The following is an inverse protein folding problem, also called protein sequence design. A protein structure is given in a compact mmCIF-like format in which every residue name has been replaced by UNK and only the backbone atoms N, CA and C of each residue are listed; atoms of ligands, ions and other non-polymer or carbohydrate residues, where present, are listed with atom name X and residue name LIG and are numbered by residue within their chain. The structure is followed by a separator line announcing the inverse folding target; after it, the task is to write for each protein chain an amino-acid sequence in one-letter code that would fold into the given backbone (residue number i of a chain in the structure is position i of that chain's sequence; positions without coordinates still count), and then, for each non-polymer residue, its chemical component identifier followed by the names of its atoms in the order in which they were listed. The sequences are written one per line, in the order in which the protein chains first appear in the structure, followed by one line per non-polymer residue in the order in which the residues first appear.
data_IF_075674038042
#
_entry.id   IF_075674038042
#
_cell.length_a   1.000
_cell.length_b   1.000
_cell.length_c   1.000
_cell.angle_alpha   90.00
_cell.angle_beta   90.00
_cell.angle_gamma   90.00
#
_symmetry.space_group_name_H-M   'P 1'
#
loop_
_entity.id
_entity.type
_entity.pdbx_description
1 polymer ?
#
# COMPACT_ATOMS: atom_id res chain seq x y z
N UNK A 1 68.24 -16.94 -19.78
CA UNK A 1 67.10 -16.48 -20.67
C UNK A 1 65.69 -17.81 -19.95
N UNK A 2 65.41 -17.89 -18.46
CA UNK A 2 64.70 -16.63 -18.26
C UNK A 2 62.88 -16.60 -19.27
N UNK A 3 62.22 -16.81 -18.60
CA UNK A 3 60.95 -16.56 -19.49
C UNK A 3 60.73 -18.08 -19.88
N UNK A 4 59.98 -19.20 -19.71
CA UNK A 4 58.40 -19.38 -19.48
C UNK A 4 57.89 -20.32 -18.35
N UNK A 5 58.58 -20.28 -16.96
CA UNK A 5 57.66 -20.74 -16.18
C UNK A 5 56.84 -20.11 -15.29
N UNK A 6 55.79 -19.61 -16.32
CA UNK A 6 54.65 -18.20 -15.18
C UNK A 6 52.91 -18.83 -16.25
N UNK A 7 52.86 -20.18 -16.38
CA UNK A 7 51.68 -20.67 -16.40
C UNK A 7 51.16 -21.36 -15.20
N UNK A 8 51.45 -21.36 -13.91
CA UNK A 8 51.16 -22.34 -12.81
C UNK A 8 50.78 -21.85 -11.61
N UNK A 9 50.67 -20.39 -11.74
CA UNK A 9 49.95 -19.78 -10.51
C UNK A 9 49.13 -18.42 -10.99
N UNK A 10 47.79 -18.53 -11.60
CA UNK A 10 46.58 -17.76 -11.68
C UNK A 10 45.37 -18.03 -11.90
N UNK A 11 45.13 -19.28 -11.21
CA UNK A 11 43.91 -19.40 -10.88
C UNK A 11 43.50 -19.18 -9.40
N UNK A 12 43.46 -17.84 -9.23
CA UNK A 12 43.69 -16.89 -8.64
C UNK A 12 41.83 -17.57 -8.03
N UNK A 13 41.96 -17.39 -6.22
CA UNK A 13 40.38 -17.62 -5.80
C UNK A 13 39.82 -16.41 -6.34
N UNK A 14 38.38 -16.73 -7.09
CA UNK A 14 37.27 -15.69 -7.61
C UNK A 14 35.96 -16.15 -7.02
N UNK A 15 35.86 -17.20 -6.21
CA UNK A 15 34.97 -17.87 -5.35
C UNK A 15 34.77 -16.83 -3.95
N UNK A 16 33.60 -16.46 -4.03
CA UNK A 16 33.06 -15.38 -3.12
C UNK A 16 32.89 -13.74 -3.48
N UNK A 17 32.37 -13.61 -4.42
CA UNK A 17 31.47 -12.25 -4.63
C UNK A 17 29.83 -12.80 -5.14
N UNK A 18 29.43 -13.90 -4.42
CA UNK A 18 28.10 -13.39 -4.74
C UNK A 18 27.41 -12.11 -3.96
N UNK A 19 26.69 -11.90 -5.40
CA UNK A 19 25.81 -10.19 -4.79
C UNK A 19 25.14 -11.09 -3.99
N UNK A 20 25.12 -10.40 -2.47
CA UNK A 20 24.44 -10.67 -1.60
C UNK A 20 23.01 -10.97 -2.59
N UNK A 21 22.64 -12.33 -2.15
CA UNK A 21 21.26 -13.02 -2.69
C UNK A 21 20.26 -12.37 -1.53
N UNK A 22 19.63 -11.33 -1.69
CA UNK A 22 19.12 -10.05 -0.56
C UNK A 22 17.60 -10.93 -0.63
N UNK A 23 17.55 -11.06 0.96
CA UNK A 23 16.22 -11.59 1.28
C UNK A 23 15.30 -10.83 0.11
N UNK A 24 14.55 -12.12 -0.40
CA UNK A 24 13.27 -11.85 -0.85
C UNK A 24 12.03 -12.60 -0.13
N UNK A 25 11.62 -12.34 1.33
CA UNK A 25 10.58 -13.00 1.44
C UNK A 25 8.89 -13.40 0.80
N UNK A 26 8.52 -14.31 0.42
CA UNK A 26 7.28 -15.24 -0.27
C UNK A 26 6.77 -16.03 0.28
N UNK A 27 5.35 -16.08 0.10
CA UNK A 27 4.52 -16.78 0.59
C UNK A 27 3.68 -17.16 -0.34
N UNK A 28 2.99 -18.50 -0.94
CA UNK A 28 1.83 -18.63 -1.90
C UNK A 28 1.25 -19.85 -1.22
N UNK A 29 -0.28 -19.30 -1.75
CA UNK A 29 -1.25 -20.32 -0.87
C UNK A 29 -2.72 -20.38 -1.40
N UNK A 30 -3.48 -21.64 -1.45
CA UNK A 30 -4.93 -21.36 -1.73
C UNK A 30 -5.70 -21.19 -0.48
N UNK A 31 -6.46 -20.67 -1.42
CA UNK A 31 -7.19 -19.57 -0.32
C UNK A 31 -8.50 -20.23 0.16
N UNK A 32 -9.14 -21.78 -0.76
CA UNK A 32 -10.06 -22.25 -0.07
C UNK A 32 -9.69 -23.20 1.27
N UNK A 33 -8.42 -23.61 1.05
CA UNK A 33 -7.83 -24.55 1.98
C UNK A 33 -6.59 -24.30 3.40
N UNK A 34 -6.34 -22.58 2.28
CA UNK A 34 -5.26 -22.58 3.20
C UNK A 34 -3.73 -23.20 3.38
N UNK A 35 -3.69 -23.86 2.41
CA UNK A 35 -2.76 -24.93 1.75
C UNK A 35 -1.27 -23.83 1.23
N UNK A 36 -0.25 -24.10 1.70
CA UNK A 36 0.73 -23.66 1.31
C UNK A 36 1.33 -24.40 0.32
N UNK A 37 1.68 -23.56 -1.28
CA UNK A 37 1.95 -24.13 -2.40
C UNK A 37 3.46 -23.68 -2.60
N UNK A 38 4.26 -22.66 -2.41
CA UNK A 38 5.47 -22.56 -2.13
C UNK A 38 5.46 -21.81 -1.16
N UNK A 39 6.73 -21.60 -0.07
CA UNK A 39 7.33 -20.49 0.50
C UNK A 39 8.69 -20.29 0.95
N UNK A 40 9.33 -18.97 1.05
CA UNK A 40 10.72 -18.49 1.32
C UNK A 40 10.62 -17.56 2.70
N UNK A 41 11.82 -17.74 3.65
CA UNK A 41 11.45 -17.18 4.83
C UNK A 41 10.40 -16.64 5.07
N UNK A 42 9.41 -17.28 5.61
CA UNK A 42 7.82 -16.65 5.40
C UNK A 42 7.46 -15.67 7.20
N UNK A 43 8.56 -16.14 7.97
CA UNK A 43 8.51 -15.74 8.90
C UNK A 43 9.33 -14.29 9.42
N UNK A 44 10.33 -13.88 8.56
CA UNK A 44 11.48 -13.05 8.34
C UNK A 44 10.33 -11.62 8.68
N UNK A 45 10.68 -10.72 9.25
CA UNK A 45 10.07 -9.81 9.63
C UNK A 45 10.86 -8.32 8.85
N UNK A 46 9.71 -7.85 8.28
CA UNK A 46 9.49 -6.77 6.86
C UNK A 46 8.51 -5.81 7.38
N UNK A 47 9.22 -4.37 6.65
CA UNK A 47 8.42 -3.41 6.57
C UNK A 47 7.18 -3.26 5.96
N UNK A 48 6.03 -3.90 5.72
CA UNK A 48 5.16 -4.00 4.80
C UNK A 48 4.89 -2.63 3.66
N UNK A 49 5.18 -1.45 4.34
CA UNK A 49 4.64 -0.52 3.30
C UNK A 49 2.88 -0.63 3.27
N UNK A 50 2.68 0.11 2.12
CA UNK A 50 1.21 0.16 1.82
C UNK A 50 0.48 -1.14 1.80
N UNK A 51 1.30 -2.22 2.10
CA UNK A 51 0.25 -4.00 2.29
C UNK A 51 -0.35 -3.58 3.79
N UNK A 52 0.28 -2.59 4.35
CA UNK A 52 -0.67 -2.38 5.65
C UNK A 52 -2.30 -1.88 5.40
N UNK A 53 -2.31 -1.18 3.94
CA UNK A 53 -3.97 -0.88 4.13
C UNK A 53 -4.82 -2.08 3.90
N UNK A 54 -4.28 -3.27 3.54
CA UNK A 54 -4.83 -4.55 3.66
C UNK A 54 -5.77 -4.61 5.08
N UNK A 55 -5.07 -4.23 6.20
CA UNK A 55 -5.52 -4.32 7.89
C UNK A 55 -6.42 -3.22 7.38
N UNK A 56 -6.17 -1.97 7.02
CA UNK A 56 -7.32 -1.10 6.92
C UNK A 56 -8.62 -1.40 6.29
N UNK A 57 -8.40 -1.91 5.15
CA UNK A 57 -9.34 -2.37 3.97
C UNK A 57 -10.50 -3.45 5.16
N UNK A 58 -9.52 -4.67 5.39
CA UNK A 58 -10.02 -5.54 6.52
C UNK A 58 -11.03 -4.85 7.50
N UNK A 59 -10.74 -4.04 8.03
CA UNK A 59 -11.38 -3.45 9.46
C UNK A 59 -12.84 -2.90 9.12
N UNK A 60 -12.31 -2.02 7.98
CA UNK A 60 -13.51 -1.24 7.53
C UNK A 60 -14.63 -2.18 6.59
N UNK A 61 -14.52 -3.36 5.99
CA UNK A 61 -15.13 -4.60 5.42
C UNK A 61 -15.99 -5.08 6.21
N UNK A 62 -15.10 -5.21 7.77
CA UNK A 62 -15.74 -6.23 8.73
C UNK A 62 -16.83 -5.00 9.38
N UNK A 63 -16.70 -4.10 9.85
CA UNK A 63 -17.93 -2.30 10.20
C UNK A 63 -18.78 -2.81 9.02
N UNK A 64 -18.40 -2.78 7.45
CA UNK A 64 -19.28 -2.69 6.28
C UNK A 64 -20.01 -3.65 6.34
N UNK A 65 -19.88 -4.90 6.44
CA UNK A 65 -20.52 -6.32 6.55
C UNK A 65 -21.83 -6.56 7.90
N UNK A 66 -21.22 -6.14 9.25
CA UNK A 66 -22.36 -5.75 10.12
C UNK A 66 -23.14 -4.98 10.33
N UNK A 67 -23.24 -3.85 9.44
CA UNK A 67 -23.97 -2.73 9.07
C UNK A 67 -23.21 -1.23 9.77
N UNK A 68 -22.55 -1.64 10.69
CA UNK A 68 -21.97 -0.53 11.56
C UNK A 68 -21.25 0.56 10.77
N UNK A 69 -21.03 0.63 9.78
CA UNK A 69 -20.76 1.62 8.62
C UNK A 69 -21.52 1.44 7.49
N UNK A 70 -21.86 2.52 6.65
CA UNK A 70 -22.40 2.74 5.24
C UNK A 70 -21.35 3.03 4.24
N UNK A 71 -21.24 2.42 3.04
CA UNK A 71 -20.24 2.33 1.79
C UNK A 71 -20.61 4.15 1.74
N UNK A 72 -21.52 4.77 2.01
CA UNK A 72 -21.86 6.10 1.53
C UNK A 72 -21.22 7.13 2.82
N UNK A 73 -20.91 6.90 3.78
CA UNK A 73 -20.40 7.60 4.94
C UNK A 73 -19.92 8.18 4.58
N UNK A 74 -19.21 9.87 5.01
CA UNK A 74 -18.78 10.75 4.99
C UNK A 74 -17.59 10.51 5.28
N UNK A 75 -16.28 10.39 4.28
CA UNK A 75 -14.84 10.66 4.81
C UNK A 75 -14.57 12.59 4.74
N UNK A 76 -14.14 12.75 5.25
CA UNK A 76 -13.84 14.15 5.59
C UNK A 76 -12.73 14.73 5.93
N UNK A 77 -11.84 15.15 4.87
CA UNK A 77 -10.12 14.80 4.75
C UNK A 77 -9.60 16.35 5.89
N UNK A 78 -9.08 15.57 6.76
CA UNK A 78 -8.66 16.41 7.80
C UNK A 78 -7.12 17.04 7.77
N UNK A 79 -6.68 17.89 8.62
CA UNK A 79 -5.87 18.82 7.91
C UNK A 79 -4.30 18.16 8.52
N UNK A 80 -4.42 17.11 9.31
CA UNK A 80 -3.19 16.70 9.59
C UNK A 80 -3.50 14.88 8.54
N UNK A 81 -4.42 14.45 8.01
CA UNK A 81 -4.87 13.66 6.84
C UNK A 81 -4.28 14.39 5.53
N UNK A 82 -4.54 15.67 5.47
CA UNK A 82 -3.69 16.14 4.43
C UNK A 82 -2.63 16.31 3.87
N UNK A 83 -1.32 16.13 5.15
CA UNK A 83 -0.73 16.69 5.45
C UNK A 83 0.58 15.06 4.79
N UNK A 84 -0.64 14.09 4.83
CA UNK A 84 0.30 12.73 4.74
C UNK A 84 1.54 12.68 3.58
N UNK A 85 2.77 12.46 3.48
CA UNK A 85 3.74 12.67 2.75
C UNK A 85 3.69 11.44 1.69
N UNK A 86 4.16 11.54 0.71
CA UNK A 86 3.84 11.00 -1.06
C UNK A 86 2.46 9.92 -1.09
N UNK A 87 2.42 9.43 -2.41
CA UNK A 87 1.34 8.79 -2.25
C UNK A 87 -0.15 9.69 -1.82
N UNK A 88 -0.27 10.98 -2.24
CA UNK A 88 -1.72 11.67 -1.52
C UNK A 88 -2.59 11.73 -2.87
N UNK A 89 -3.97 11.75 -2.34
CA UNK A 89 -5.14 12.02 -3.26
C UNK A 89 -4.75 13.30 -4.18
N UNK A 90 -4.30 14.27 -3.16
CA UNK A 90 -4.17 15.71 -4.26
C UNK A 90 -5.50 16.75 -3.16
N UNK A 91 -6.39 15.86 -2.30
CA UNK A 91 -7.49 16.90 -2.41
C UNK A 91 -7.13 17.36 -1.40
N UNK A 92 -7.64 18.76 -0.67
CA UNK A 92 -7.61 19.34 0.30
C UNK A 92 -8.53 19.39 1.56
N UNK A 93 -7.86 19.30 2.95
CA UNK A 93 -8.50 19.76 3.97
C UNK A 93 -9.19 20.20 4.27
N UNK A 94 -10.75 19.39 4.41
CA UNK A 94 -12.54 19.83 4.59
C UNK A 94 -12.63 19.23 3.44
N UNK A 95 -12.09 18.61 2.14
CA UNK A 95 -12.83 17.92 1.31
C UNK A 95 -13.35 16.67 1.61
N UNK A 96 -14.66 16.55 1.05
CA UNK A 96 -15.57 15.18 1.62
C UNK A 96 -15.88 13.96 0.42
N UNK A 97 -15.36 12.84 1.06
CA UNK A 97 -15.97 12.10 -0.40
C UNK A 97 -16.84 10.82 0.65
N UNK A 98 -17.02 10.13 -0.43
CA UNK A 98 -17.92 8.56 -0.10
C UNK A 98 -16.64 7.63 0.56
N UNK A 99 -17.40 6.81 2.03
CA UNK A 99 -16.39 5.73 2.22
C UNK A 99 -15.89 4.86 1.23
N UNK A 100 -16.97 4.67 -0.04
CA UNK A 100 -16.44 3.65 -1.38
C UNK A 100 -16.33 4.38 -1.99
N UNK A 101 -15.76 5.95 -2.37
CA UNK A 101 -14.92 6.50 -3.01
C UNK A 101 -13.40 6.38 -2.56
N UNK A 102 -13.30 6.46 -1.50
CA UNK A 102 -12.30 6.39 -0.38
C UNK A 102 -11.55 5.50 -0.47
N UNK A 103 -12.26 4.21 -0.56
CA UNK A 103 -11.54 2.66 -0.47
C UNK A 103 -11.04 2.46 -1.74
N UNK A 104 -11.83 2.58 -3.07
CA UNK A 104 -11.30 2.82 -4.82
C UNK A 104 -10.23 3.51 -4.60
N UNK A 105 -10.15 4.49 -4.32
CA UNK A 105 -9.01 5.57 -4.27
C UNK A 105 -7.61 4.91 -3.76
N UNK A 106 -8.00 4.40 -2.32
CA UNK A 106 -7.14 3.96 -1.67
C UNK A 106 -6.26 2.54 -2.21
N UNK A 107 -7.46 1.53 -2.67
CA UNK A 107 -6.61 0.13 -2.78
C UNK A 107 -5.92 0.63 -4.39
N UNK A 108 -6.44 1.43 -5.20
CA UNK A 108 -5.80 1.80 -7.07
C UNK A 108 -4.50 2.38 -6.69
N UNK A 109 -4.41 3.47 -5.85
CA UNK A 109 -3.59 4.47 -5.77
C UNK A 109 -2.56 4.57 -4.66
N UNK A 110 -3.08 3.64 -3.61
CA UNK A 110 -2.28 3.43 -2.63
C UNK A 110 -2.40 5.07 -1.27
N UNK A 111 -3.41 5.31 -1.34
CA UNK A 111 -3.32 7.07 -1.05
C UNK A 111 -3.31 6.99 0.34
N UNK A 112 -2.34 7.84 1.06
CA UNK A 112 -1.78 7.46 2.35
C UNK A 112 -2.99 8.91 3.40
N UNK A 113 -3.18 9.77 3.07
CA UNK A 113 -4.16 10.89 3.02
C UNK A 113 -5.76 10.38 3.11
N UNK A 114 -5.97 9.61 2.53
CA UNK A 114 -7.75 8.84 2.43
C UNK A 114 -7.12 8.12 3.61
N UNK A 115 -6.29 7.03 3.29
CA UNK A 115 -6.17 6.17 4.50
C UNK A 115 -5.95 6.82 6.03
N UNK A 116 -5.34 7.61 6.14
CA UNK A 116 -5.50 8.33 7.48
C UNK A 116 -7.33 8.61 7.87
N UNK A 117 -7.63 9.62 6.99
CA UNK A 117 -8.84 9.98 7.04
C UNK A 117 -9.94 9.14 7.16
N UNK A 118 -10.12 8.00 6.63
CA UNK A 118 -10.69 6.65 6.74
C UNK A 118 -10.70 6.22 8.46
N UNK A 119 -9.28 5.72 8.36
CA UNK A 119 -9.25 5.62 9.79
C UNK A 119 -9.66 6.73 11.01
N UNK A 120 -9.44 7.81 10.89
CA UNK A 120 -10.26 9.06 11.62
C UNK A 120 -12.23 9.00 12.03
N UNK A 121 -11.97 8.40 10.17
CA UNK A 121 -13.98 8.51 10.21
C UNK A 121 -14.55 7.13 10.76
N UNK A 122 -13.59 6.01 10.88
CA UNK A 122 -13.92 4.78 11.31
C UNK A 122 -13.51 4.44 12.87
N UNK A 123 -12.97 5.21 13.46
CA UNK A 123 -12.36 4.81 15.04
C UNK A 123 -12.72 6.25 15.75
N UNK A 124 -12.63 7.34 15.18
CA UNK A 124 -12.86 8.92 15.53
C UNK A 124 -11.19 9.03 16.22
N UNK A 125 -10.33 8.56 15.69
CA UNK A 125 -8.53 8.95 15.94
C UNK A 125 -7.86 7.91 15.31
N UNK A 126 -6.56 7.95 14.25
CA UNK A 126 -6.01 6.91 14.01
C UNK A 126 -5.19 6.35 15.10
N UNK A 127 -5.21 6.91 16.56
CA UNK A 127 -4.75 5.84 17.54
C UNK A 127 -5.59 4.77 17.92
N UNK A 128 -7.27 4.84 17.77
CA UNK A 128 -8.00 4.22 18.41
C UNK A 128 -7.92 3.21 16.88
N UNK A 129 -7.67 3.12 16.13
CA UNK A 129 -8.02 2.04 14.68
C UNK A 129 -6.23 1.72 14.79
N UNK A 130 -5.40 2.01 14.92
CA UNK A 130 -4.34 1.26 15.03
C UNK A 130 -4.38 0.49 16.00
N UNK A 131 -5.20 0.48 17.41
CA UNK A 131 -5.39 -0.22 18.24
C UNK A 131 -6.37 -1.72 17.90
N UNK A 132 -7.34 -1.31 16.94
CA UNK A 132 -7.76 -1.93 16.54
C UNK A 132 -7.53 -2.94 15.55
N UNK A 133 -6.56 -2.58 14.75
CA UNK A 133 -5.37 -3.48 13.78
C UNK A 133 -4.81 -4.32 14.77
N UNK A 134 -4.20 -3.84 15.39
CA UNK A 134 -3.42 -4.56 16.42
C UNK A 134 -4.08 -5.92 16.90
N UNK A 135 -5.40 -5.46 17.52
CA UNK A 135 -6.25 -6.56 17.57
C UNK A 135 -7.12 -7.89 16.92
N UNK A 136 -6.92 -6.95 15.86
CA UNK A 136 -7.68 -8.04 15.07
C UNK A 136 -6.15 -9.05 14.10
N UNK A 137 -5.04 -8.65 14.31
CA UNK A 137 -3.78 -8.80 14.22
C UNK A 137 -3.49 -9.90 15.39
N UNK A 138 -3.87 -9.91 15.98
CA UNK A 138 -3.70 -10.83 17.17
C UNK A 138 -4.63 -12.10 16.96
N UNK A 139 -6.30 -11.53 16.53
CA UNK A 139 -7.48 -12.43 16.58
C UNK A 139 -7.08 -13.79 15.38
N UNK A 140 -6.45 -12.67 14.44
CA UNK A 140 -6.47 -13.07 13.06
C UNK A 140 -5.04 -14.26 13.20
N UNK A 141 -4.14 -14.56 14.51
CA UNK A 141 -2.93 -14.86 14.77
C UNK A 141 -1.72 -14.65 13.88
N UNK A 142 -1.60 -13.30 13.75
CA UNK A 142 -0.32 -12.34 12.98
C UNK A 142 0.54 -12.48 13.82
N UNK A 143 1.44 -13.47 14.41
CA UNK A 143 2.36 -13.17 15.28
C UNK A 143 3.25 -12.73 15.22
N UNK A 144 3.87 -12.59 13.52
CA UNK A 144 4.90 -11.64 13.51
C UNK A 144 4.47 -10.19 12.82
N UNK A 145 3.41 -9.16 13.67
CA UNK A 145 3.06 -8.52 12.63
C UNK A 145 2.75 -7.51 14.02
N UNK A 146 2.90 -6.24 13.91
CA UNK A 146 2.80 -4.89 14.66
C UNK A 146 2.51 -3.79 13.25
N UNK A 147 1.23 -3.36 13.68
CA UNK A 147 1.04 -1.92 12.89
C UNK A 147 1.75 -0.54 13.60
N UNK A 148 1.83 0.41 13.43
CA UNK A 148 1.94 1.40 14.08
C UNK A 148 0.82 2.72 13.40
N UNK A 149 0.63 2.79 12.45
CA UNK A 149 -0.16 3.36 11.47
C UNK A 149 -1.06 2.87 10.46
N UNK A 150 -2.37 3.53 9.76
CA UNK A 150 -3.14 2.84 8.99
C UNK A 150 -2.50 2.94 7.31
N UNK A 151 -1.49 3.67 6.64
CA UNK A 151 -1.23 4.09 5.85
C UNK A 151 0.04 2.94 5.48
N UNK A 152 0.54 2.36 6.38
CA UNK A 152 2.09 1.78 5.79
C UNK A 152 3.23 2.84 5.78
N UNK A 153 3.00 3.97 6.24
CA UNK A 153 4.34 5.26 6.28
C UNK A 153 5.24 4.03 7.55
N UNK A 154 6.84 4.89 6.48
CA UNK A 154 7.92 4.44 7.45
C UNK A 154 7.49 4.43 8.91
N UNK A 155 7.89 3.48 10.05
CA UNK A 155 7.88 3.59 11.20
C UNK A 155 8.51 2.00 11.48
N UNK A 156 9.72 2.29 12.40
CA UNK A 156 10.27 0.82 12.92
C UNK A 156 9.53 0.15 13.52
N UNK A 157 8.47 0.29 14.11
CA UNK A 157 7.50 -0.53 14.56
C UNK A 157 6.46 -0.77 13.44
N UNK A 158 6.49 -0.44 12.50
CA UNK A 158 4.99 -1.10 11.32
C UNK A 158 6.48 -2.05 10.77
N UNK A 159 5.44 -3.72 11.60
CA UNK A 159 6.25 -4.86 10.61
C UNK A 159 5.42 -5.67 10.64
N UNK A 160 5.33 -6.53 9.45
CA UNK A 160 4.75 -7.92 9.31
C UNK A 160 5.87 -9.01 8.52
N UNK A 161 5.59 -10.24 8.49
CA UNK A 161 5.80 -11.34 7.75
C UNK A 161 5.12 -11.32 6.55
N UNK A 162 5.43 -12.60 5.64
CA UNK A 162 4.92 -13.19 4.21
C UNK A 162 3.92 -13.91 4.78
N UNK A 163 4.24 -14.98 5.64
CA UNK A 163 2.87 -15.77 6.49
C UNK A 163 1.50 -14.64 6.50
N UNK A 164 1.87 -13.16 7.38
CA UNK A 164 0.97 -13.14 8.17
C UNK A 164 0.23 -12.14 7.46
N UNK A 165 0.72 -11.57 6.42
CA UNK A 165 0.37 -11.04 4.98
C UNK A 165 -0.65 -11.51 4.36
N UNK A 166 -0.08 -13.06 4.37
CA UNK A 166 -0.94 -13.74 3.16
C UNK A 166 -2.31 -14.30 3.91
N UNK A 167 -1.98 -14.99 5.18
CA UNK A 167 -3.60 -14.89 6.25
C UNK A 167 -4.28 -13.90 5.97
N UNK A 168 -3.73 -12.57 6.31
CA UNK A 168 -4.78 -11.53 6.36
C UNK A 168 -5.81 -11.48 4.64
N UNK A 169 -4.58 -11.90 4.02
CA UNK A 169 -5.18 -11.70 2.13
C UNK A 169 -6.59 -12.77 2.19
N UNK A 170 -5.92 -13.94 2.45
CA UNK A 170 -6.90 -15.00 2.54
C UNK A 170 -8.34 -14.74 3.23
N UNK A 171 -7.88 -14.10 4.52
CA UNK A 171 -9.25 -13.98 5.47
C UNK A 171 -9.94 -12.71 4.37
N UNK A 172 -9.42 -11.67 3.98
CA UNK A 172 -10.02 -10.45 3.26
C UNK A 172 -11.66 -11.81 2.11
N UNK A 173 -10.30 -12.60 1.56
CA UNK A 173 -11.61 -13.22 0.51
C UNK A 173 -12.25 -14.15 1.11
N UNK A 174 -11.92 -15.23 2.01
CA UNK A 174 -12.77 -15.90 2.72
C UNK A 174 -14.57 -14.88 3.52
N UNK A 175 -13.71 -14.09 4.40
CA UNK A 175 -14.68 -13.06 5.18
C UNK A 175 -15.56 -11.54 4.21
N UNK A 176 -15.19 -11.52 3.19
CA UNK A 176 -15.81 -10.30 2.32
C UNK A 176 -15.37 -10.22 1.07
N UNK A 177 -15.99 -11.81 0.20
CA UNK A 177 -15.93 -11.95 -0.86
C UNK A 177 -16.52 -10.96 -2.18
N UNK A 178 -18.18 -10.27 -1.08
CA UNK A 178 -18.53 -9.30 -1.74
C UNK A 178 -17.92 -7.69 -2.00
N UNK A 179 -16.26 -7.87 -1.35
CA UNK A 179 -15.65 -6.54 -1.64
C UNK A 179 -14.66 -6.66 -2.25
N UNK A 180 -14.69 -7.98 -2.71
CA UNK A 180 -13.50 -8.26 -3.68
C UNK A 180 -13.07 -7.32 -5.19
N UNK A 181 -14.06 -6.44 -5.65
CA UNK A 181 -14.29 -5.64 -6.55
C UNK A 181 -13.07 -4.67 -6.20
N UNK A 182 -13.21 -3.73 -5.16
CA UNK A 182 -11.84 -2.69 -4.90
C UNK A 182 -10.87 -2.93 -5.52
N UNK A 183 -10.34 -4.46 -5.42
CA UNK A 183 -9.34 -5.02 -5.43
C UNK A 183 -8.43 -5.48 -7.12
N UNK A 184 -9.48 -5.31 -7.86
CA UNK A 184 -9.84 -5.45 -9.15
C UNK A 184 -9.79 -4.18 -10.27
N UNK A 185 -10.22 -2.87 -9.62
CA UNK A 185 -10.41 -1.86 -10.40
C UNK A 185 -8.68 -1.65 -11.38
N UNK A 186 -8.86 -1.18 -12.64
CA UNK A 186 -8.04 -0.98 -12.96
C UNK A 186 -7.22 0.21 -13.54
N UNK A 187 -8.09 1.20 -13.27
CA UNK A 187 -7.50 2.48 -13.07
C UNK A 187 -8.59 3.43 -12.47
N UNK A 188 -8.32 4.63 -11.80
CA UNK A 188 -9.26 5.89 -11.46
C UNK A 188 -9.17 7.10 -12.52
N UNK A 189 -10.08 7.39 -12.81
CA UNK A 189 -10.20 8.18 -13.37
C UNK A 189 -11.11 9.81 -12.52
N UNK A 190 -9.95 10.82 -11.81
CA UNK A 190 -10.61 11.71 -10.81
C UNK A 190 -11.94 12.96 -11.92
N UNK A 191 -11.97 12.81 -12.81
CA UNK A 191 -12.31 13.53 -13.89
C UNK A 191 -11.77 14.76 -14.11
N UNK A 192 -12.46 15.49 -14.81
CA UNK A 192 -11.81 17.09 -15.40
C UNK A 192 -10.53 16.78 -16.68
N UNK A 193 -9.47 17.33 -16.34
CA UNK A 193 -8.34 17.82 -16.80
C UNK A 193 -7.42 17.11 -16.34
N UNK A 194 -7.43 15.72 -15.30
CA UNK A 194 -6.56 14.74 -14.58
C UNK A 194 -6.19 14.38 -15.51
N UNK A 195 -5.21 13.13 -15.76
CA UNK A 195 -4.87 12.03 -16.08
C UNK A 195 -5.27 10.89 -15.54
N UNK A 196 -6.29 10.17 -16.17
CA UNK A 196 -6.47 9.01 -15.20
C UNK A 196 -5.28 8.24 -15.19
N UNK A 197 -5.47 7.47 -13.91
CA UNK A 197 -4.49 6.75 -12.94
C UNK A 197 -4.31 5.01 -13.16
N UNK A 198 -3.82 4.80 -13.62
CA UNK A 198 -3.77 2.91 -13.01
C UNK A 198 -3.61 2.63 -11.97
N UNK A 199 -3.97 1.30 -11.51
CA UNK A 199 -3.56 0.57 -10.88
C UNK A 199 -1.95 0.24 -10.72
N UNK A 200 -1.41 -0.15 -9.22
CA UNK A 200 -0.39 0.13 -9.05
C UNK A 200 0.53 -0.96 -9.26
N UNK A 201 -0.62 -2.29 -9.36
CA UNK A 201 -0.42 -3.42 -9.77
C UNK A 201 -0.37 -3.75 -11.42
N UNK A 202 0.59 -4.10 -11.39
CA UNK A 202 0.30 -4.09 -13.11
C UNK A 202 0.07 -5.42 -13.66
N UNK A 203 0.14 -6.60 -12.81
CA UNK A 203 -0.84 -7.83 -13.39
C UNK A 203 -2.09 -7.36 -13.82
N UNK A 204 -2.91 -6.32 -13.05
CA UNK A 204 -4.27 -5.92 -13.35
C UNK A 204 -4.38 -5.76 -15.32
N UNK A 205 -5.47 -7.18 -15.74
CA UNK A 205 -5.65 -7.14 -16.67
C UNK A 205 -4.95 -7.65 -17.69
N UNK A 206 -3.31 -7.99 -17.25
CA UNK A 206 -2.54 -8.34 -18.06
C UNK A 206 -2.06 -9.94 -17.65
N UNK A 207 -2.62 -10.03 -16.62
CA UNK A 207 -2.36 -12.22 -15.83
C UNK A 207 -3.82 -12.48 -16.00
N UNK A 208 -3.89 -14.01 -16.32
CA UNK A 208 -4.97 -14.30 -16.41
C UNK A 208 -5.70 -14.67 -15.11
N UNK A 209 -6.92 -14.77 -14.87
CA UNK A 209 -7.78 -14.32 -13.67
C UNK A 209 -7.34 -13.82 -12.31
N UNK A 210 -6.27 -12.62 -13.00
CA UNK A 210 -5.76 -11.37 -11.89
C UNK A 210 -6.84 -10.80 -11.38
N UNK A 211 -7.19 -10.62 -9.93
CA UNK A 211 -8.57 -10.18 -9.35
C UNK A 211 -7.97 -9.57 -8.00
N UNK A 212 -6.51 -8.84 -7.54
CA UNK A 212 -6.13 -7.96 -7.05
C UNK A 212 -4.57 -8.49 -6.62
N UNK A 213 -4.06 -7.50 -5.67
CA UNK A 213 -4.35 -7.38 -4.38
C UNK A 213 -3.63 -5.73 -4.03
N UNK A 214 -2.64 -5.81 -3.70
CA UNK A 214 -2.47 -4.61 -3.05
C UNK A 214 -0.57 -4.78 -2.99
N UNK A 215 -0.10 -3.28 -3.58
CA UNK A 215 1.08 -3.01 -3.62
C UNK A 215 1.78 -2.35 -2.50
N UNK A 216 2.95 -2.51 -2.43
CA UNK A 216 3.71 -1.43 -0.94
C UNK A 216 5.09 -1.17 -1.98
N UNK A 217 5.44 -0.03 -0.88
CA UNK A 217 7.09 0.28 -1.26
C UNK A 217 7.17 1.38 -0.32
N UNK A 218 8.53 1.49 0.22
CA UNK A 218 9.08 2.21 0.96
C UNK A 218 10.54 1.96 0.72
N UNK A 219 11.69 2.90 0.64
CA UNK A 219 13.11 2.91 0.47
C UNK A 219 13.65 1.08 1.40
N UNK A 220 13.03 1.67 2.44
CA UNK A 220 13.70 0.11 3.40
C UNK A 220 12.94 -0.85 3.24
N UNK A 221 11.54 -0.92 2.70
CA UNK A 221 10.96 -2.31 2.53
C UNK A 221 10.89 -3.03 1.02
N UNK A 222 11.90 -2.44 0.19
CA UNK A 222 12.08 -3.08 -1.45
C UNK A 222 10.77 -3.01 -1.86
N UNK A 223 10.32 -3.21 -3.19
CA UNK A 223 9.71 -3.18 -3.86
C UNK A 223 8.10 -4.66 -3.29
N UNK A 224 7.00 -4.33 -3.12
CA UNK A 224 6.63 -5.27 -1.98
C UNK A 224 4.73 -5.59 -3.29
N UNK A 225 4.62 -7.00 -3.12
CA UNK A 225 2.90 -7.38 -3.32
C UNK A 225 2.37 -8.06 -2.90
N UNK A 226 1.20 -8.43 -2.70
CA UNK A 226 0.07 -9.36 -2.66
C UNK A 226 -0.48 -9.76 -3.51
N UNK A 227 -0.51 -10.09 -4.70
CA UNK A 227 -1.14 -10.67 -5.94
C UNK A 227 -2.54 -11.88 -5.37
N UNK A 228 -3.45 -11.98 -6.29
CA UNK A 228 -4.54 -13.03 -6.49
C UNK A 228 -5.30 -12.76 -7.64
N UNK A 229 -5.53 -14.37 -7.94
CA UNK A 229 -5.81 -14.60 -9.19
C UNK A 229 -6.76 -15.59 -9.03
N UNK A 230 -8.02 -15.79 -9.67
CA UNK A 230 -8.56 -16.96 -9.55
C UNK A 230 -9.15 -17.84 -11.10
N UNK A 231 -9.18 -18.75 -10.91
CA UNK A 231 -9.25 -19.69 -12.27
C UNK A 231 -10.52 -21.22 -11.73
N UNK A 232 -11.63 -21.32 -12.96
CA UNK A 232 -12.18 -22.20 -12.26
C UNK A 232 -12.64 -22.33 -10.83
N UNK A 233 -12.93 -21.56 -10.29
CA UNK A 233 -13.42 -21.26 -8.50
C UNK A 233 -12.84 -21.40 -7.88
N UNK A 234 -10.86 -21.51 -8.63
CA UNK A 234 -9.94 -21.82 -7.30
C UNK A 234 -8.91 -20.56 -7.32
N UNK A 235 -8.86 -20.02 -5.93
CA UNK A 235 -8.49 -18.70 -5.65
C UNK A 235 -6.98 -18.60 -5.23
N UNK A 236 -5.81 -18.38 -5.66
CA UNK A 236 -4.48 -18.61 -4.93
C UNK A 236 -4.06 -17.23 -5.00
N UNK A 237 -3.23 -17.26 -3.95
CA UNK A 237 -2.65 -15.78 -3.90
C UNK A 237 -0.87 -15.96 -3.25
N UNK A 238 -0.75 -14.87 -3.99
CA UNK A 238 1.08 -14.47 -3.81
C UNK A 238 1.39 -13.26 -3.19
N UNK A 239 2.45 -13.53 -2.18
CA UNK A 239 2.78 -12.49 -1.37
C UNK A 239 4.49 -12.22 -1.47
N UNK A 240 4.89 -11.24 -2.07
CA UNK A 240 6.26 -11.12 -2.33
C UNK A 240 6.80 -9.78 -1.34
N UNK A 241 7.82 -9.59 -0.74
CA UNK A 241 8.39 -9.37 -0.06
C UNK A 241 9.70 -8.55 -0.23
N UNK A 242 10.12 -7.13 -1.18
CA UNK A 242 12.04 -6.92 -0.71
C UNK A 242 12.19 -6.70 -2.12
N UNK A 243 11.24 -7.09 -3.20
CA UNK A 243 11.93 -7.36 -4.68
C UNK A 243 12.77 -6.08 -4.51
N UNK A 244 13.74 -6.15 -5.77
CA UNK A 244 14.94 -4.53 -5.89
C UNK A 244 14.06 -4.11 -7.22
N UNK A 245 13.16 -4.40 -7.87
CA UNK A 245 12.41 -3.45 -8.67
C UNK A 245 11.10 -4.20 -8.74
N UNK A 246 10.07 -3.07 -10.02
CA UNK A 246 8.59 -3.63 -9.97
C UNK A 246 8.53 -4.36 -10.98
N UNK A 247 9.41 -4.42 -12.07
CA UNK A 247 9.51 -5.87 -12.88
C UNK A 247 10.04 -6.86 -12.36
N UNK A 248 10.69 -7.33 -11.58
CA UNK A 248 11.05 -8.43 -10.65
C UNK A 248 9.77 -9.14 -9.69
N UNK A 249 9.20 -7.91 -9.16
CA UNK A 249 7.94 -8.08 -8.43
C UNK A 249 6.99 -8.77 -8.93
N UNK A 250 6.73 -8.47 -9.97
CA UNK A 250 5.66 -8.65 -10.60
C UNK A 250 5.62 -9.77 -11.16
N UNK A 251 6.93 -10.52 -12.21
CA UNK A 251 7.69 -11.56 -13.03
C UNK A 251 7.14 -12.78 -11.71
N UNK A 252 7.56 -12.44 -10.05
CA UNK A 252 7.88 -13.51 -9.41
C UNK A 252 6.48 -13.70 -8.72
N UNK A 253 5.62 -12.89 -9.03
CA UNK A 253 4.45 -12.72 -8.34
C UNK A 253 3.55 -13.62 -9.72
N UNK A 254 3.85 -13.77 -10.60
CA UNK A 254 2.97 -14.35 -12.37
C UNK A 254 4.11 -15.77 -12.07
N UNK A 255 4.91 -15.96 -11.66
CA UNK A 255 5.64 -17.01 -11.33
C UNK A 255 4.75 -18.65 -10.35
N UNK A 256 4.47 -17.61 -9.42
CA UNK A 256 3.67 -17.63 -7.89
C UNK A 256 2.73 -18.14 -8.04
N UNK A 257 1.71 -17.31 -8.90
CA UNK A 257 0.60 -17.78 -9.41
C UNK A 257 0.39 -19.06 -10.27
N UNK A 258 0.97 -19.08 -11.15
CA UNK A 258 1.13 -20.34 -12.25
C UNK A 258 1.48 -21.30 -11.74
N UNK A 259 2.78 -21.52 -11.17
CA UNK A 259 2.60 -22.70 -10.09
C UNK A 259 1.87 -23.38 -9.48
N UNK A 260 1.35 -22.32 -8.45
CA UNK A 260 -0.22 -22.59 -8.08
C UNK A 260 -1.16 -23.35 -8.75
N UNK A 261 -1.29 -23.35 -9.47
CA UNK A 261 -2.48 -23.31 -10.97
C UNK A 261 -1.75 -24.43 -11.17
N UNK A 262 -0.84 -25.11 -11.47
CA UNK A 262 -0.15 -25.98 -11.99
C UNK A 262 0.00 -27.30 -11.10
N UNK A 263 -0.37 -26.54 -9.80
CA UNK A 263 0.40 -28.31 -8.60
C UNK A 263 -1.06 -28.58 -8.17
N UNK A 264 -1.17 -29.60 -8.23
CA UNK A 264 -1.86 -31.03 -7.79
C UNK A 264 -2.04 -30.78 -6.08
N UNK A 265 -3.00 -31.46 -5.64
CA UNK A 265 -3.15 -31.40 -4.38
C UNK A 265 -2.18 -32.13 -3.83
N UNK A 266 -1.24 -31.99 -3.09
CA UNK A 266 -0.37 -33.13 -2.79
C UNK A 266 0.53 -32.90 -1.18
N UNK A 267 0.75 -31.40 -1.20
CA UNK A 267 1.31 -30.21 -0.17
C UNK A 267 0.04 -30.68 1.45
N UNK A 268 0.39 -31.15 2.42
CA UNK A 268 -0.63 -31.03 3.98
C UNK A 268 -0.42 -29.98 4.59
N UNK A 269 0.99 -29.26 4.03
CA UNK A 269 1.53 -28.11 4.94
C UNK A 269 0.24 -26.66 4.16
N UNK A 270 -0.32 -26.11 5.49
CA UNK A 270 -0.97 -24.83 6.12
C UNK A 270 -0.60 -23.71 6.28
N UNK A 271 -1.18 -22.84 6.05
CA UNK A 271 -1.05 -21.03 7.10
C UNK A 271 -1.40 -21.42 8.45
N UNK A 272 -1.98 -22.41 8.52
CA UNK A 272 -2.11 -22.86 10.23
C UNK A 272 -1.07 -23.78 10.62
N UNK A 273 -0.30 -24.77 10.23
CA UNK A 273 0.32 -25.57 10.62
C UNK A 273 1.60 -25.18 10.07
N UNK A 274 1.99 -24.22 9.52
CA UNK A 274 3.41 -23.91 9.89
C UNK A 274 4.34 -23.32 10.48
N UNK A 275 4.99 -24.13 11.07
CA UNK A 275 5.92 -23.73 11.96
C UNK A 275 7.03 -22.42 11.49
N UNK A 276 7.07 -21.45 12.82
CA UNK A 276 7.96 -20.14 12.59
C UNK A 276 9.40 -21.13 12.31
N UNK A 277 10.25 -20.65 11.89
CA UNK A 277 11.49 -20.30 11.39
C UNK A 277 12.09 -19.04 10.81
N UNK A 278 13.30 -18.95 10.71
CA UNK A 278 14.20 -18.35 10.30
C UNK A 278 15.03 -17.62 11.14
N UNK A 279 16.24 -16.57 10.82
CA UNK A 279 17.22 -15.90 11.40
C UNK A 279 16.97 -14.11 11.98
N UNK A 280 15.54 -14.08 10.81
CA UNK A 280 15.51 -12.25 11.48
C UNK A 280 13.73 -11.95 11.91
N UNK A 281 13.72 -13.26 13.01
CA UNK A 281 12.03 -12.99 13.23
C UNK A 281 12.61 -11.77 14.57
N UNK A 282 13.42 -11.06 15.00
CA UNK A 282 13.23 -9.91 15.42
C UNK A 282 12.86 -8.13 15.28
N UNK A 283 13.93 -8.62 13.95
CA UNK A 283 13.65 -7.38 13.48
C UNK A 283 14.05 -7.00 12.12
N UNK A 284 13.17 -6.04 11.14
CA UNK A 284 13.08 -6.05 9.74
C UNK A 284 13.94 -5.74 8.91
N UNK A 285 14.58 -6.14 7.90
CA UNK A 285 15.52 -5.95 7.13
C UNK A 285 14.81 -4.83 6.64
N UNK A 286 16.27 -3.69 6.42
CA UNK A 286 16.15 -1.91 6.04
C UNK A 286 17.20 -2.71 4.41
N UNK A 287 15.95 -2.40 3.81
CA UNK A 287 16.80 -2.22 2.25
C UNK A 287 17.12 -0.61 1.43
N UNK A 288 17.08 0.10 2.31
CA UNK A 288 17.42 1.57 2.05
C UNK A 288 18.42 1.95 0.52
N UNK A 289 19.61 1.51 0.98
CA UNK A 289 21.04 1.54 0.49
C UNK A 289 20.44 0.50 -0.78
N UNK A 290 19.83 -0.37 -0.79
CA UNK A 290 20.08 -1.74 -1.79
C UNK A 290 18.32 -0.60 -2.96
N UNK A 291 17.78 0.10 -2.33
CA UNK A 291 16.74 0.30 -3.15
C UNK A 291 16.96 1.71 -3.57
N UNK A 292 16.91 2.69 -2.92
CA UNK A 292 16.97 4.02 -2.94
C UNK A 292 18.19 5.04 -2.79
N UNK A 293 19.75 4.01 -3.44
CA UNK A 293 20.94 5.10 -3.29
C UNK A 293 20.37 5.51 -5.28
N UNK A 294 21.38 6.60 -5.44
CA UNK A 294 21.39 7.24 -6.66
C UNK A 294 22.01 5.78 -7.47
N UNK A 295 22.73 5.07 -7.38
CA UNK A 295 22.81 3.60 -8.08
C UNK A 295 21.78 2.72 -8.29
N UNK A 296 21.07 2.46 -7.71
CA UNK A 296 19.54 1.54 -7.12
C UNK A 296 18.77 2.49 -7.98
N UNK A 297 18.36 3.78 -8.36
CA UNK A 297 17.66 4.48 -8.71
C UNK A 297 17.75 4.73 -10.85
N UNK A 298 19.07 4.39 -10.66
CA UNK A 298 19.51 4.64 -12.13
C UNK A 298 19.58 2.86 -12.70
N UNK A 299 19.86 2.09 -11.83
CA UNK A 299 19.36 0.76 -12.46
C UNK A 299 17.70 0.64 -12.54
N UNK A 300 17.37 1.20 -11.46
CA UNK A 300 15.67 1.00 -11.89
C UNK A 300 14.86 1.48 -13.24
N UNK A 301 15.53 2.22 -13.60
CA UNK A 301 15.44 3.23 -15.02
C UNK A 301 15.64 2.26 -16.24
N UNK A 302 16.20 1.21 -15.83
CA UNK A 302 16.76 -0.10 -17.39
C UNK A 302 15.47 -0.92 -17.44
N UNK A 303 14.19 -0.42 -15.86
CA UNK A 303 12.99 -1.74 -16.13
C UNK A 303 12.00 -0.94 -16.62
N UNK A 304 12.19 0.67 -17.40
CA UNK A 304 10.95 1.17 -18.11
C UNK A 304 11.44 1.25 -19.58
N UNK A 305 10.88 1.32 -20.14
CA UNK A 305 10.41 1.30 -22.10
C UNK A 305 10.36 3.52 -21.99
N UNK A 306 10.88 4.03 -23.43
CA UNK A 306 10.53 5.28 -22.90
C UNK A 306 9.20 5.68 -22.90
N UNK A 307 8.15 5.14 -22.69
CA UNK A 307 7.00 5.43 -22.42
C UNK A 307 6.77 5.48 -21.10
N UNK A 308 7.37 4.84 -19.91
CA UNK A 308 7.53 5.19 -18.53
C UNK A 308 6.50 4.09 -18.34
N UNK A 309 6.35 2.86 -18.84
CA UNK A 309 5.67 1.07 -18.70
C UNK A 309 6.90 0.44 -18.50
N UNK A 310 6.26 -0.32 -17.31
CA UNK A 310 7.23 -1.36 -16.83
C UNK A 310 7.56 -2.22 -17.71
N UNK A 311 8.90 -2.85 -18.00
CA UNK A 311 8.93 -3.95 -18.94
C UNK A 311 8.84 -4.96 -18.40
N UNK A 312 8.37 -5.74 -18.99
CA UNK A 312 7.74 -7.46 -18.34
C UNK A 312 8.02 -8.18 -19.16
N UNK A 313 8.91 -9.26 -18.83
CA UNK A 313 9.51 -10.49 -19.72
C UNK A 313 9.03 -11.88 -20.04
N UNK A 314 8.06 -11.70 -18.23
CA UNK A 314 7.31 -13.50 -18.26
C UNK A 314 6.33 -13.89 -19.30
N UNK A 315 6.03 -15.06 -19.20
CA UNK A 315 5.05 -15.32 -20.72
C UNK A 315 4.09 -15.61 -19.93
N UNK A 316 4.04 -15.55 -18.76
CA UNK A 316 2.82 -15.22 -18.21
C UNK A 316 2.08 -13.99 -17.83
N UNK A 317 2.68 -13.05 -18.53
CA UNK A 317 1.90 -11.36 -18.27
C UNK A 317 1.81 -11.27 -19.81
N UNK A 318 0.80 -10.69 -20.26
CA UNK A 318 0.23 -10.42 -21.15
C UNK A 318 0.95 -8.89 -21.43
N UNK A 319 0.33 -8.27 -22.79
CA UNK A 319 0.35 -6.95 -22.98
C UNK A 319 -0.96 -6.42 -22.34
N UNK A 320 -0.77 -4.87 -21.85
CA UNK A 320 -1.61 -3.82 -21.16
C UNK A 320 -2.78 -4.41 -22.29
N UNK A 321 -3.80 -4.36 -21.69
CA UNK A 321 -5.40 -4.41 -22.42
C UNK A 321 -5.71 -3.37 -23.15
N UNK A 322 -6.06 -3.36 -24.18
CA UNK A 322 -6.36 -2.23 -25.42
C UNK A 322 -7.32 -1.62 -24.86
N UNK A 323 -8.25 -2.02 -23.92
CA UNK A 323 -9.30 -1.13 -22.89
C UNK A 323 -9.05 -1.61 -21.63
N UNK A 324 -9.31 -0.58 -21.26
CA UNK A 324 -9.67 -0.30 -19.40
C UNK A 324 -10.39 0.76 -18.99
N UNK A 325 -11.30 0.32 -18.74
CA UNK A 325 -12.56 0.86 -18.32
C UNK A 325 -12.17 1.92 -16.75
N UNK A 326 -11.94 3.18 -16.31
CA UNK A 326 -11.37 3.70 -15.36
C UNK A 326 -12.61 3.64 -14.63
N UNK A 327 -12.52 3.72 -13.26
CA UNK A 327 -13.52 4.12 -12.00
C UNK A 327 -13.50 5.69 -11.68
N UNK A 328 -14.74 6.13 -12.35
CA UNK A 328 -14.95 7.30 -12.37
C UNK A 328 -15.44 7.76 -10.77
N UNK A 329 -14.39 8.83 -10.07
CA UNK A 329 -14.34 9.49 -8.89
C UNK A 329 -14.70 10.72 -8.51
N UNK A 330 -15.69 11.17 -7.66
CA UNK A 330 -15.89 12.72 -7.30
C UNK A 330 -16.16 12.67 -5.98
N UNK A 331 -15.53 14.01 -5.54
CA UNK A 331 -15.88 14.51 -4.79
C UNK A 331 -17.48 14.60 -3.78
N UNK A 332 -17.83 14.57 -2.85
CA UNK A 332 -19.43 15.50 -2.60
C UNK A 332 -19.11 16.91 -2.37
N UNK A 333 -18.24 17.13 -1.46
CA UNK A 333 -18.16 18.65 -1.79
C UNK A 333 -16.73 18.91 -1.49
N UNK A 334 -15.94 20.49 -1.73
CA UNK A 334 -14.68 20.72 -1.95
C UNK A 334 -14.82 21.70 -0.43
N UNK A 335 -13.49 21.90 -0.02
CA UNK A 335 -13.63 23.19 1.16
C UNK A 335 -14.14 24.61 0.57
N UNK A 336 -15.09 25.45 1.24
CA UNK A 336 -15.27 26.76 0.84
C UNK A 336 -13.83 27.30 0.65
N UNK A 337 -13.51 27.67 -0.37
CA UNK A 337 -12.60 28.94 -0.51
C UNK A 337 -12.99 30.53 0.61
N UNK A 338 -13.28 30.67 1.64
CA UNK A 338 -13.57 31.80 1.80
C UNK A 338 -12.19 32.39 1.40
N UNK A 339 -12.00 33.42 0.70
CA UNK A 339 -11.47 34.55 0.47
C UNK A 339 -11.90 35.26 1.55
N UNK A 340 -11.29 35.54 2.42
CA UNK A 340 -11.66 36.21 3.51
C UNK A 340 -10.78 37.63 2.99
N UNK A 341 -11.15 38.88 2.25
CA UNK A 341 -10.45 40.04 2.03
C UNK A 341 -10.61 40.58 2.69
N UNK A 342 -9.88 40.11 3.87
CA UNK A 342 -8.84 40.79 4.68
C UNK A 342 -8.23 42.20 4.08
N UNK A 343 -9.03 43.03 4.30
CA UNK A 343 -8.93 44.81 4.06
C UNK A 343 -7.56 44.39 4.85
N UNK A 344 -6.60 45.28 3.88
CA UNK A 344 -5.39 45.17 5.20
C UNK A 344 -5.91 46.39 6.54
N UNK A 345 -5.20 45.89 7.62
CA UNK A 345 -5.64 46.46 9.01
C UNK A 345 -5.35 48.14 8.66
N UNK A 346 -4.07 48.73 7.48
CA UNK A 346 -3.67 49.99 7.27
C UNK A 346 -5.30 50.67 6.69
N UNK A 347 -6.01 49.70 6.56
CA UNK A 347 -7.90 51.15 5.62
C UNK A 347 -8.77 50.98 6.77
N UNK A 348 -8.61 50.95 8.23
CA UNK A 348 -9.63 50.97 8.98
C UNK A 348 -9.52 52.11 9.43
N UNK A 349 -10.38 53.40 8.98
CA UNK A 349 -10.15 54.44 9.47
C UNK A 349 -10.14 54.55 11.51
N UNK A 350 -9.13 54.94 11.73
CA UNK A 350 -8.91 55.32 13.58
C UNK A 350 -10.01 56.37 13.82
N UNK A 351 -10.84 56.48 14.59
CA UNK A 351 -11.43 57.19 15.25
C UNK A 351 -10.28 58.71 15.33
N UNK A 352 -10.94 59.58 15.33
CA UNK A 352 -9.86 60.71 15.64
C UNK A 352 -10.72 61.01 16.83
N UNK A 353 -9.78 61.43 17.72
CA UNK A 353 -9.58 61.94 19.38
C UNK A 353 -9.69 63.59 19.52
N UNK A 354 -11.09 63.97 18.39
CA UNK A 354 -11.34 64.94 18.85
C UNK A 354 -12.55 65.62 18.40
N UNK A 355 -13.77 65.19 19.44
CA UNK A 355 -14.93 65.84 19.82
C UNK A 355 -15.64 65.03 21.00
N UNK A 356 -16.09 65.72 22.32
CA UNK A 356 -16.71 67.23 22.36
C UNK A 356 -16.25 67.41 23.89
N UNK A 357 -15.88 68.83 24.39
CA UNK A 357 -16.24 68.88 25.56
C UNK A 357 -17.25 69.36 25.42
N UNK A 358 -18.38 69.94 26.86
CA UNK A 358 -19.54 70.40 26.70
C UNK A 358 -20.56 70.19 27.18
N UNK A 359 -21.71 70.41 28.11
CA UNK A 359 -23.20 69.82 28.51
C UNK A 359 -23.72 68.73 28.71
N UNK A 360 -24.03 68.39 30.47
CA UNK A 360 -24.82 69.53 30.80
C UNK A 360 -24.72 69.13 32.35
N UNK A 361 -25.06 70.01 32.94
CA UNK A 361 -25.48 70.24 34.86
C UNK A 361 -26.75 69.37 34.29
N UNK A 362 -26.87 68.79 35.56
CA UNK A 362 -27.71 68.44 36.69
C UNK A 362 -27.46 67.16 37.70
N UNK A 363 -27.36 67.90 39.14
CA UNK A 363 -28.16 66.88 40.26
C UNK A 363 -27.71 67.46 41.50
N UNK A 364 -28.89 68.09 42.08
CA UNK A 364 -28.94 68.24 42.84
C UNK A 364 -29.34 67.30 44.27
N UNK A 365 -29.28 67.19 45.79
CA UNK A 365 -30.06 67.87 46.48
C UNK A 365 -29.96 69.39 46.80
#
# INVERSE_FOLDING_TARGET
MRYLLYNLFFSFFLSLLSPFALAQPFLSVEVATGRILNHNQAFERWYPASLTKLMTAYIIFRAMSTGEISPNKHITISEYAAKAPAYHSGYKAGSVLTLDTALSITMVKSTNDLAIAMSEAVAGSQKAFVQKMNAEAKRLGMVGTHFSNASGLPDPQNYSTARDIALLAVQIRREFPQYAHYFSIPAIDFGGKQKIQPNSNNLIGRFDGIDGMKTGFICASGFNLVASATRKNRTIIAVILGSNNVSEREEKAAQLLEAGFSQQESSQLTLATLVPYGTKMTQATDMKQQTCSPEATKMHARFYDDKGNVILTSPFITASPTSSFPLPVRLISTPQTHKTKRKPLKKLPIPDKKSKATYNKSRKP
#
